data_IF_472234435690
#
_entry.id   IF_472234435690
#
_cell.length_a   1.000
_cell.length_b   1.000
_cell.length_c   1.000
_cell.angle_alpha   90.00
_cell.angle_beta   90.00
_cell.angle_gamma   90.00
#
_symmetry.space_group_name_H-M   'P 1'
#
loop_
_entity.id
_entity.type
_entity.pdbx_description
1 polymer ?
#
# COMPACT_ATOMS: atom_id res chain seq x y z
N UNK A 1 -35.04 28.74 -68.43
CA UNK A 1 -34.98 30.66 -68.24
C UNK A 1 -34.57 30.77 -66.90
N UNK A 2 -32.78 31.15 -66.52
CA UNK A 2 -32.13 31.37 -67.37
C UNK A 2 -31.08 30.97 -66.51
N UNK A 3 -30.03 30.48 -66.75
CA UNK A 3 -28.34 30.53 -66.26
C UNK A 3 -27.96 32.03 -65.84
N UNK A 4 -26.65 32.49 -65.36
CA UNK A 4 -25.76 33.22 -64.63
C UNK A 4 -24.61 32.78 -64.13
N UNK A 5 -23.67 32.37 -64.49
CA UNK A 5 -22.46 32.15 -65.29
C UNK A 5 -22.00 34.02 -64.79
N UNK A 6 -21.04 34.50 -64.06
CA UNK A 6 -19.67 35.20 -64.15
C UNK A 6 -18.82 34.73 -63.61
N UNK A 7 -17.85 34.84 -64.16
CA UNK A 7 -16.28 34.87 -64.45
C UNK A 7 -15.59 36.22 -64.00
N UNK A 8 -14.56 36.19 -63.61
CA UNK A 8 -13.50 36.85 -63.74
C UNK A 8 -12.79 38.28 -63.38
N UNK A 9 -12.17 38.01 -62.70
CA UNK A 9 -11.06 39.71 -62.18
C UNK A 9 -9.63 39.08 -62.09
N UNK A 10 -8.86 38.55 -62.78
CA UNK A 10 -7.70 38.85 -62.51
C UNK A 10 -7.25 40.30 -62.38
N UNK A 11 -5.76 40.53 -61.80
CA UNK A 11 -5.41 41.84 -61.31
C UNK A 11 -3.81 41.50 -60.92
N UNK A 12 -2.85 42.27 -61.52
CA UNK A 12 -1.07 41.78 -61.66
C UNK A 12 -0.36 43.06 -61.01
N UNK A 13 1.05 42.72 -60.85
CA UNK A 13 1.89 43.66 -59.99
C UNK A 13 1.95 43.83 -58.72
N UNK A 14 2.39 44.19 -57.60
CA UNK A 14 4.11 44.44 -57.95
C UNK A 14 4.59 45.07 -56.50
N UNK A 15 4.98 44.34 -55.84
CA UNK A 15 6.04 45.09 -54.70
C UNK A 15 5.07 46.52 -53.83
N UNK A 16 5.37 46.39 -52.31
CA UNK A 16 6.02 46.04 -51.19
C UNK A 16 5.32 46.56 -49.89
N UNK A 17 6.06 45.85 -48.98
CA UNK A 17 6.31 46.52 -47.54
C UNK A 17 5.62 45.34 -46.32
N UNK A 18 6.80 45.17 -45.22
CA UNK A 18 6.75 44.30 -44.30
C UNK A 18 5.44 44.38 -43.42
N UNK A 19 4.71 43.83 -42.88
CA UNK A 19 4.04 43.59 -41.34
C UNK A 19 5.04 42.12 -40.95
N UNK A 20 5.78 42.56 -39.84
CA UNK A 20 6.55 41.36 -39.06
C UNK A 20 5.25 41.17 -37.85
N UNK A 21 4.49 39.55 -38.31
CA UNK A 21 3.56 38.76 -37.44
C UNK A 21 4.68 38.22 -36.71
N UNK A 22 4.88 38.08 -35.24
CA UNK A 22 5.30 37.36 -34.49
C UNK A 22 4.51 36.40 -33.91
N UNK A 23 5.02 34.76 -34.32
CA UNK A 23 4.06 33.82 -33.74
C UNK A 23 4.13 33.82 -32.14
N UNK A 24 3.27 34.11 -31.36
CA UNK A 24 2.89 34.06 -30.05
C UNK A 24 1.93 32.80 -29.74
N UNK A 25 3.01 32.33 -28.63
CA UNK A 25 2.62 30.89 -28.24
C UNK A 25 1.72 29.52 -28.78
N UNK A 26 2.75 29.20 -29.03
CA UNK A 26 2.65 27.40 -29.11
C UNK A 26 3.26 26.63 -28.37
N UNK A 27 3.60 27.21 -26.82
CA UNK A 27 4.62 26.19 -25.71
C UNK A 27 3.73 25.89 -24.48
N UNK A 28 2.21 26.11 -24.46
CA UNK A 28 1.90 25.69 -23.19
C UNK A 28 0.60 24.72 -23.19
N UNK A 29 0.25 24.39 -24.47
CA UNK A 29 -0.59 23.36 -24.71
C UNK A 29 0.01 21.81 -25.10
N UNK A 30 1.20 21.80 -25.37
CA UNK A 30 2.04 20.43 -25.43
C UNK A 30 2.42 19.85 -23.90
N UNK A 31 2.71 20.87 -23.07
CA UNK A 31 2.83 20.33 -21.83
C UNK A 31 1.61 19.83 -20.77
N UNK A 32 0.63 20.34 -21.06
CA UNK A 32 -0.53 19.63 -20.61
C UNK A 32 -1.34 18.63 -21.11
N UNK A 33 -1.38 17.78 -22.89
CA UNK A 33 -0.99 17.19 -23.64
C UNK A 33 -0.20 15.69 -22.71
N UNK A 34 1.06 15.73 -22.53
CA UNK A 34 1.80 14.43 -21.86
C UNK A 34 1.25 13.93 -20.62
N UNK A 35 1.06 15.09 -19.37
CA UNK A 35 0.34 14.51 -18.14
C UNK A 35 -1.05 13.91 -18.71
N UNK A 36 -1.78 14.37 -19.53
CA UNK A 36 -3.03 14.08 -19.62
C UNK A 36 -3.14 12.39 -20.17
N UNK A 37 -2.25 12.36 -21.31
CA UNK A 37 -2.24 11.02 -21.94
C UNK A 37 -1.48 10.01 -20.98
N UNK A 38 -0.54 10.09 -19.86
CA UNK A 38 0.23 9.00 -19.44
C UNK A 38 -0.76 8.78 -18.33
N UNK A 39 -1.17 9.78 -17.74
CA UNK A 39 -2.80 9.28 -16.59
C UNK A 39 -3.41 8.69 -17.44
N UNK A 40 -4.07 8.93 -18.55
CA UNK A 40 -5.22 7.74 -19.11
C UNK A 40 -4.38 6.54 -19.71
N UNK A 41 -3.37 6.13 -19.84
CA UNK A 41 -2.72 5.05 -19.99
C UNK A 41 -2.84 4.31 -18.97
N UNK A 42 -2.08 5.26 -17.51
CA UNK A 42 -2.05 4.52 -16.43
C UNK A 42 -2.83 4.56 -14.94
N UNK A 43 -4.03 5.06 -15.35
CA UNK A 43 -5.29 5.13 -14.44
C UNK A 43 -5.87 4.89 -13.65
N UNK A 44 -5.69 3.55 -14.05
CA UNK A 44 -6.27 3.00 -12.81
C UNK A 44 -4.66 2.80 -11.48
N UNK A 45 -3.49 2.61 -11.86
CA UNK A 45 -2.65 2.69 -10.91
C UNK A 45 -2.44 3.91 -10.50
N UNK A 46 -2.21 4.95 -11.18
CA UNK A 46 -2.30 6.28 -10.78
C UNK A 46 -3.51 6.34 -9.04
N UNK A 47 -4.35 6.19 -10.24
CA UNK A 47 -5.48 6.39 -8.59
C UNK A 47 -5.64 5.01 -7.91
N UNK A 48 -4.81 3.85 -8.15
CA UNK A 48 -4.62 2.92 -6.66
C UNK A 48 -3.62 3.79 -6.30
N UNK A 49 -2.36 4.12 -6.25
CA UNK A 49 -1.18 4.94 -5.82
C UNK A 49 -1.59 6.09 -4.92
N UNK A 50 -2.62 6.94 -5.58
CA UNK A 50 -2.88 8.10 -5.10
C UNK A 50 -4.06 7.84 -3.91
N UNK A 51 -4.96 6.61 -4.35
CA UNK A 51 -5.78 6.37 -3.00
C UNK A 51 -5.21 5.89 -2.18
N UNK A 52 -4.26 5.12 -2.24
CA UNK A 52 -3.10 4.12 -1.38
C UNK A 52 -2.62 5.58 -0.45
N UNK A 53 -1.78 6.38 -0.95
CA UNK A 53 -1.32 8.10 0.16
C UNK A 53 -2.47 8.23 0.41
N UNK A 54 -3.65 9.18 -0.06
CA UNK A 54 -4.13 9.76 0.88
C UNK A 54 -4.81 8.28 2.05
N UNK A 55 -5.36 7.49 1.58
CA UNK A 55 -5.96 6.24 2.70
C UNK A 55 -5.02 6.37 3.74
N UNK A 56 -3.65 6.22 3.36
CA UNK A 56 -2.61 6.10 4.73
C UNK A 56 -2.71 7.57 5.13
N UNK A 57 -2.67 9.06 4.66
CA UNK A 57 -2.68 9.89 5.57
C UNK A 57 -3.83 10.00 6.31
N UNK A 58 -5.02 9.68 5.59
CA UNK A 58 -6.34 9.49 6.65
C UNK A 58 -6.29 8.95 7.52
N UNK A 59 -5.58 7.44 7.71
CA UNK A 59 -5.16 6.56 8.47
C UNK A 59 -4.47 7.27 9.48
N UNK A 60 -3.36 7.89 9.04
CA UNK A 60 -2.09 8.47 10.04
C UNK A 60 -2.20 9.32 11.44
N UNK A 61 -3.40 9.89 11.78
CA UNK A 61 -3.77 10.41 13.04
C UNK A 61 -4.48 9.23 13.95
N UNK A 62 -4.69 8.32 13.47
CA UNK A 62 -5.11 6.82 14.84
C UNK A 62 -3.83 6.17 14.83
N UNK A 63 -3.13 6.24 14.21
CA UNK A 63 -2.00 5.17 13.91
C UNK A 63 -0.92 6.20 15.14
N UNK A 64 -0.73 6.91 14.76
CA UNK A 64 -0.33 8.22 16.01
C UNK A 64 -0.39 7.97 17.01
N UNK A 65 -2.19 8.03 17.42
CA UNK A 65 -2.44 8.00 18.62
C UNK A 65 -2.53 6.41 19.27
N UNK A 66 -2.45 5.41 18.42
CA UNK A 66 -2.36 4.32 18.29
C UNK A 66 -0.73 3.89 19.07
N UNK A 67 0.10 4.51 18.49
CA UNK A 67 1.36 4.56 19.30
C UNK A 67 1.89 5.38 20.00
N UNK A 68 1.62 6.63 20.18
CA UNK A 68 1.47 7.47 21.49
C UNK A 68 0.91 6.56 23.05
N UNK A 69 -0.32 5.85 22.36
CA UNK A 69 -0.49 5.16 23.55
C UNK A 69 -0.04 3.90 23.81
N UNK A 70 0.77 3.50 22.95
CA UNK A 70 1.66 2.53 23.17
C UNK A 70 3.03 3.09 23.70
N UNK A 71 3.04 4.17 23.92
CA UNK A 71 4.66 5.05 23.92
C UNK A 71 4.46 5.78 24.85
N UNK A 72 3.11 6.34 25.72
CA UNK A 72 3.12 6.99 27.05
C UNK A 72 1.61 6.52 27.69
N UNK A 73 1.95 6.43 28.90
CA UNK A 73 0.48 6.62 30.34
C UNK A 73 -0.28 7.31 29.84
N UNK A 74 -1.86 6.72 28.95
CA UNK A 74 -2.76 7.42 28.93
C UNK A 74 -3.87 6.66 29.74
N UNK A 75 -4.65 7.49 30.61
CA UNK A 75 -6.00 6.60 31.14
C UNK A 75 -6.70 6.43 29.68
N UNK A 76 -6.88 6.41 28.55
CA UNK A 76 -7.98 5.70 27.52
C UNK A 76 -7.13 6.34 26.22
N UNK A 77 -7.99 6.39 25.13
CA UNK A 77 -7.78 6.97 23.87
C UNK A 77 -8.47 8.26 23.83
N UNK A 78 -9.46 8.73 24.27
CA UNK A 78 -9.31 9.77 24.59
C UNK A 78 -8.86 11.19 25.44
N UNK A 79 -8.12 10.58 26.18
CA UNK A 79 -7.40 11.09 26.67
C UNK A 79 -5.83 11.37 26.35
N UNK A 80 -5.45 10.78 25.54
CA UNK A 80 -4.46 10.53 24.74
C UNK A 80 -4.76 11.76 23.33
N UNK A 81 -5.85 11.55 22.93
CA UNK A 81 -6.39 12.67 22.03
C UNK A 81 -6.34 13.65 22.81
N UNK A 82 -7.12 14.25 23.40
CA UNK A 82 -7.14 15.57 24.29
C UNK A 82 -6.26 16.35 24.83
N UNK A 83 -5.03 14.90 25.23
CA UNK A 83 -3.63 15.30 25.74
C UNK A 83 -2.72 16.15 24.52
N UNK A 84 -2.80 15.59 23.64
CA UNK A 84 -2.15 15.52 22.17
C UNK A 84 -2.59 16.95 21.09
N UNK A 85 -3.88 17.38 21.54
CA UNK A 85 -4.31 18.31 20.49
C UNK A 85 -3.88 19.20 21.66
N UNK A 86 -4.02 19.26 22.58
CA UNK A 86 -3.80 20.50 23.82
C UNK A 86 -2.20 20.74 23.96
N UNK A 87 -1.71 19.92 24.18
CA UNK A 87 0.13 20.18 24.24
C UNK A 87 0.73 20.21 22.98
N UNK A 88 0.20 19.60 22.00
CA UNK A 88 0.79 20.09 20.29
C UNK A 88 -0.07 20.30 18.83
N UNK A 89 -0.98 20.52 19.51
CA UNK A 89 -2.29 20.69 18.47
C UNK A 89 -2.38 20.20 17.74
N UNK A 90 -2.89 20.45 16.38
CA UNK A 90 -2.90 19.07 14.89
C UNK A 90 -1.75 18.84 14.70
N UNK A 91 -1.06 19.73 14.40
CA UNK A 91 0.55 19.26 14.12
C UNK A 91 1.39 18.43 15.10
N UNK A 92 1.07 18.03 16.31
CA UNK A 92 1.14 16.62 16.61
C UNK A 92 0.66 15.59 16.69
N UNK A 93 -0.34 15.14 16.19
CA UNK A 93 -0.53 14.33 15.44
C UNK A 93 0.11 13.75 13.94
N UNK A 94 0.69 14.69 13.61
CA UNK A 94 1.67 14.43 12.19
C UNK A 94 3.11 15.01 12.52
N UNK A 95 3.36 14.85 14.25
CA UNK A 95 4.84 15.10 14.04
C UNK A 95 5.57 13.61 14.17
N UNK A 96 6.76 13.56 13.00
CA UNK A 96 7.85 12.59 12.97
C UNK A 96 7.18 11.41 12.30
N UNK A 97 5.69 11.57 11.19
CA UNK A 97 5.33 11.22 10.46
C UNK A 97 6.13 10.59 9.09
N UNK A 98 6.70 11.72 8.48
CA UNK A 98 7.22 11.52 7.22
C UNK A 98 7.83 10.50 7.13
N UNK A 99 9.03 9.80 7.84
CA UNK A 99 9.98 8.81 7.51
C UNK A 99 9.18 7.41 7.86
N UNK A 100 7.97 7.35 8.34
CA UNK A 100 7.33 6.25 8.20
C UNK A 100 6.44 6.06 7.02
N UNK A 101 6.02 7.03 7.04
CA UNK A 101 4.82 7.13 5.82
C UNK A 101 5.52 7.32 4.42
N UNK A 102 7.02 7.95 3.91
CA UNK A 102 7.79 7.52 2.99
C UNK A 102 8.39 6.27 3.10
N UNK A 103 8.39 5.16 3.80
CA UNK A 103 8.53 4.01 3.85
C UNK A 103 7.55 3.44 3.54
N UNK A 104 6.48 3.45 4.29
CA UNK A 104 4.79 2.82 4.10
C UNK A 104 4.71 2.82 2.07
N UNK A 105 4.96 4.18 2.16
CA UNK A 105 4.66 4.23 0.22
C UNK A 105 5.21 3.65 -0.71
N UNK A 106 6.60 4.11 -0.27
CA UNK A 106 7.79 3.21 -1.29
C UNK A 106 7.54 2.20 -1.38
N UNK A 107 7.41 0.90 -0.13
CA UNK A 107 7.16 -0.08 0.18
C UNK A 107 5.83 -0.71 -0.90
N UNK A 108 4.88 0.01 -0.43
CA UNK A 108 3.93 -0.19 -1.38
C UNK A 108 3.35 -0.13 -2.85
N UNK A 109 3.85 1.04 -2.91
CA UNK A 109 4.31 1.31 -4.56
C UNK A 109 5.17 0.16 -5.30
N UNK A 110 6.10 0.12 -4.36
CA UNK A 110 7.21 -1.06 -5.14
C UNK A 110 6.80 -2.20 -5.26
N UNK A 111 6.17 -2.68 -4.23
CA UNK A 111 4.98 -4.41 -4.26
C UNK A 111 4.17 -4.55 -5.20
N UNK A 112 3.20 -2.79 -5.21
CA UNK A 112 2.30 -3.50 -6.38
C UNK A 112 3.00 -3.36 -8.04
N UNK A 113 4.22 -2.72 -8.48
CA UNK A 113 4.81 -2.79 -9.62
C UNK A 113 5.68 -4.13 -9.55
N UNK A 114 6.13 -4.76 -8.58
CA UNK A 114 6.53 -5.98 -8.45
C UNK A 114 5.29 -7.11 -9.03
N UNK A 115 4.04 -6.87 -8.03
CA UNK A 115 3.00 -7.94 -8.01
C UNK A 115 2.12 -7.92 -9.73
N UNK A 116 2.61 -6.77 -10.24
CA UNK A 116 2.03 -6.42 -12.11
C UNK A 116 2.72 -7.31 -12.90
N UNK A 117 4.42 -6.90 -12.57
CA UNK A 117 5.15 -7.75 -13.40
C UNK A 117 4.95 -9.15 -13.14
N UNK A 118 4.79 -9.61 -12.01
CA UNK A 118 4.92 -11.15 -11.82
C UNK A 118 3.63 -11.47 -12.63
N UNK A 119 2.31 -10.90 -12.08
CA UNK A 119 1.25 -11.53 -12.67
C UNK A 119 1.08 -11.51 -13.89
N UNK A 120 1.32 -10.56 -14.89
CA UNK A 120 2.15 -10.43 -16.48
C UNK A 120 2.65 -11.89 -16.59
N UNK A 121 3.73 -11.90 -16.15
CA UNK A 121 4.50 -12.68 -16.68
C UNK A 121 4.05 -14.28 -16.47
N UNK A 122 3.33 -14.52 -15.16
CA UNK A 122 2.70 -15.74 -15.13
C UNK A 122 1.29 -16.10 -15.78
N UNK A 123 0.73 -15.23 -16.23
CA UNK A 123 -0.43 -15.06 -17.21
C UNK A 123 0.20 -15.86 -18.49
N UNK A 124 1.23 -14.85 -19.29
CA UNK A 124 2.22 -15.20 -20.06
C UNK A 124 2.39 -16.52 -20.26
N UNK A 125 2.89 -17.29 -19.59
CA UNK A 125 3.35 -18.73 -19.20
C UNK A 125 2.40 -19.97 -19.19
N UNK A 126 1.32 -19.27 -18.14
CA UNK A 126 0.17 -20.15 -18.59
C UNK A 126 -0.30 -20.07 -19.77
N UNK A 127 -0.85 -19.25 -19.97
CA UNK A 127 -1.08 -19.23 -21.65
C UNK A 127 -0.17 -20.27 -23.13
N UNK A 128 0.73 -19.52 -22.91
CA UNK A 128 2.06 -20.95 -23.49
C UNK A 128 1.45 -21.99 -23.20
N UNK A 129 1.67 -22.52 -22.17
CA UNK A 129 1.52 -23.55 -21.50
C UNK A 129 0.36 -24.78 -21.88
N UNK A 130 -0.82 -23.59 -21.59
CA UNK A 130 -2.41 -24.36 -21.51
C UNK A 130 -3.26 -23.95 -22.68
N UNK A 131 -2.49 -22.54 -23.32
CA UNK A 131 -3.51 -22.10 -24.10
C UNK A 131 -4.75 -21.41 -23.32
N UNK A 132 -4.42 -21.27 -21.78
CA UNK A 132 -5.68 -20.67 -21.23
C UNK A 132 -5.44 -19.48 -20.94
N UNK A 133 -6.24 -18.11 -21.44
CA UNK A 133 -5.78 -16.70 -20.80
C UNK A 133 -6.86 -16.28 -19.95
N UNK A 134 -6.05 -16.61 -18.99
CA UNK A 134 -6.42 -15.66 -17.34
C UNK A 134 -6.64 -14.27 -17.56
N UNK A 135 -6.26 -13.60 -18.45
CA UNK A 135 -6.57 -12.03 -18.55
C UNK A 135 -8.15 -11.78 -18.78
N UNK A 136 -8.54 -12.91 -20.38
CA UNK A 136 -9.78 -12.64 -20.81
C UNK A 136 -10.65 -13.17 -20.04
N UNK A 137 -10.45 -14.84 -19.79
CA UNK A 137 -10.89 -15.10 -18.65
C UNK A 137 -11.76 -14.39 -17.35
N UNK A 138 -10.58 -14.12 -16.19
CA UNK A 138 -10.82 -12.95 -15.29
C UNK A 138 -12.05 -11.79 -15.61
N UNK A 139 -11.68 -10.84 -16.84
CA UNK A 139 -12.31 -10.08 -17.30
C UNK A 139 -13.85 -10.14 -17.86
N UNK A 140 -14.12 -11.66 -18.68
CA UNK A 140 -15.14 -11.96 -18.87
C UNK A 140 -16.21 -12.21 -18.07
N UNK A 141 -17.65 -11.24 -18.21
CA UNK A 141 -19.07 -11.38 -17.03
C UNK A 141 -19.02 -12.88 -17.13
N UNK A 142 -19.34 -13.19 -16.15
CA UNK A 142 -20.20 -14.56 -16.21
C UNK A 142 -19.51 -15.77 -15.67
N UNK A 143 -17.85 -15.76 -15.98
CA UNK A 143 -17.22 -16.61 -15.36
C UNK A 143 -16.55 -16.72 -13.93
N UNK A 144 -16.60 -18.03 -13.87
CA UNK A 144 -15.89 -18.65 -12.08
C UNK A 144 -14.12 -18.59 -12.10
N UNK A 145 -13.64 -18.36 -10.84
CA UNK A 145 -13.04 -18.39 -10.61
C UNK A 145 -11.68 -19.95 -10.77
N UNK A 146 -11.33 -20.13 -11.91
CA UNK A 146 -10.16 -21.07 -11.77
C UNK A 146 -9.43 -21.67 -11.40
N UNK A 147 -9.04 -22.98 -10.99
CA UNK A 147 -7.29 -23.28 -10.21
C UNK A 147 -6.24 -22.61 -10.97
N UNK A 148 -5.97 -22.57 -11.98
CA UNK A 148 -5.34 -21.98 -13.05
C UNK A 148 -5.35 -20.49 -12.44
N UNK A 149 -5.94 -19.45 -12.48
CA UNK A 149 -6.66 -18.18 -12.36
C UNK A 149 -5.88 -17.80 -11.24
N UNK A 150 -6.48 -18.49 -9.90
CA UNK A 150 -6.25 -18.37 -8.76
C UNK A 150 -4.92 -19.14 -7.85
N UNK A 151 -4.45 -19.96 -8.57
CA UNK A 151 -2.86 -20.11 -8.79
C UNK A 151 -1.74 -18.97 -8.96
N UNK A 152 -2.17 -18.94 -10.68
CA UNK A 152 -1.46 -17.46 -10.97
C UNK A 152 -1.46 -16.45 -10.37
N UNK A 153 -2.83 -15.74 -9.51
CA UNK A 153 -3.05 -14.48 -8.28
C UNK A 153 -2.25 -14.84 -7.62
N UNK A 154 -2.25 -15.93 -6.55
CA UNK A 154 -1.30 -16.79 -5.36
C UNK A 154 -0.07 -16.38 -5.84
N UNK A 155 0.92 -17.23 -7.01
CA UNK A 155 1.91 -17.04 -6.77
C UNK A 155 2.43 -15.32 -7.22
N UNK A 156 1.92 -14.66 -8.32
CA UNK A 156 2.36 -13.44 -7.89
C UNK A 156 2.06 -12.83 -6.85
N UNK A 157 1.09 -13.15 -6.06
CA UNK A 157 0.98 -12.40 -4.67
C UNK A 157 2.25 -12.78 -3.97
N UNK A 158 2.48 -14.11 -4.20
CA UNK A 158 3.50 -14.76 -3.27
C UNK A 158 5.24 -14.20 -3.67
N UNK A 159 5.30 -14.14 -4.78
CA UNK A 159 6.28 -13.39 -5.19
C UNK A 159 6.41 -11.87 -5.23
N UNK A 160 5.62 -11.02 -5.17
CA UNK A 160 5.42 -9.77 -4.33
C UNK A 160 5.54 -9.41 -3.13
N UNK A 161 5.42 -10.55 -2.07
CA UNK A 161 5.60 -10.32 -0.91
C UNK A 161 6.53 -10.77 -0.92
N UNK A 162 7.63 -12.11 -0.94
CA UNK A 162 8.98 -11.86 -0.67
C UNK A 162 9.40 -11.33 -1.01
N UNK A 163 9.95 -10.32 -2.42
CA UNK A 163 10.82 -9.63 -3.32
C UNK A 163 10.66 -8.51 -2.03
N UNK A 164 9.31 -7.94 -1.62
CA UNK A 164 8.94 -6.48 -0.85
C UNK A 164 9.61 -6.88 0.69
N UNK A 165 9.70 -8.21 1.10
CA UNK A 165 10.15 -8.44 2.44
C UNK A 165 11.66 -7.86 2.73
N UNK A 166 12.84 -8.06 1.59
CA UNK A 166 13.96 -7.72 1.82
C UNK A 166 13.94 -6.04 1.82
N UNK A 167 12.75 -5.15 1.54
CA UNK A 167 12.82 -3.49 1.97
C UNK A 167 12.23 -3.56 2.84
N UNK A 168 11.15 -4.24 3.22
CA UNK A 168 10.50 -4.24 4.38
C UNK A 168 10.67 -4.53 6.03
N UNK A 169 11.46 -5.26 5.73
CA UNK A 169 12.15 -5.97 6.84
C UNK A 169 12.90 -4.57 7.98
N UNK A 170 13.82 -3.88 7.60
CA UNK A 170 14.64 -3.23 7.81
C UNK A 170 13.45 -1.63 8.53
N UNK A 171 12.43 -1.50 8.06
CA UNK A 171 11.84 -0.34 8.47
C UNK A 171 10.61 -1.21 9.59
N UNK A 172 9.99 -1.87 9.23
CA UNK A 172 9.05 -3.22 10.44
C UNK A 172 9.82 -3.27 11.36
N UNK A 173 11.00 -3.46 11.45
CA UNK A 173 11.84 -3.59 12.71
C UNK A 173 11.90 -2.80 13.25
N UNK A 174 12.13 -1.29 12.79
CA UNK A 174 12.58 -0.36 13.34
C UNK A 174 11.15 0.34 14.19
N UNK A 175 10.32 0.31 13.44
CA UNK A 175 8.78 0.83 14.24
C UNK A 175 8.84 -0.64 15.45
N UNK A 176 9.01 -1.37 14.91
CA UNK A 176 8.34 -2.28 16.39
C UNK A 176 9.26 -1.90 17.59
N UNK A 177 10.82 -1.84 17.27
CA UNK A 177 11.56 -1.40 18.26
C UNK A 177 11.37 -0.23 19.16
N UNK A 178 10.91 1.19 18.22
CA UNK A 178 10.58 2.61 19.07
C UNK A 178 8.69 1.82 19.86
N UNK A 179 8.30 0.74 19.31
CA UNK A 179 6.67 0.76 20.13
C UNK A 179 7.49 -0.16 21.33
N UNK A 180 8.00 -1.44 21.18
CA UNK A 180 8.69 -2.37 22.23
C UNK A 180 9.22 -1.29 22.94
N UNK A 181 10.26 -0.41 22.85
CA UNK A 181 11.54 0.15 23.62
C UNK A 181 10.26 0.75 25.33
N UNK A 182 9.19 1.18 24.93
CA UNK A 182 8.28 2.26 25.54
C UNK A 182 8.14 0.69 26.96
N UNK A 183 7.28 -0.22 26.26
CA UNK A 183 6.79 -1.38 27.10
C UNK A 183 7.83 -2.09 27.49
N UNK A 184 9.16 -1.99 27.24
CA UNK A 184 9.87 -2.26 28.15
C UNK A 184 10.91 -1.50 29.29
N UNK A 185 10.85 0.21 28.94
CA UNK A 185 11.13 0.60 29.91
C UNK A 185 10.71 0.32 31.28
N UNK A 186 8.75 0.14 31.05
CA UNK A 186 7.73 -0.14 32.34
C UNK A 186 8.41 -1.44 32.91
N UNK A 187 8.47 -2.33 32.09
CA UNK A 187 8.16 -3.88 32.77
C UNK A 187 10.07 -4.19 33.16
N UNK A 188 10.68 -3.46 32.63
CA UNK A 188 12.56 -4.14 32.82
C UNK A 188 12.71 -3.50 34.59
N UNK A 189 12.12 -4.63 35.48
CA UNK A 189 12.79 -4.43 37.11
C UNK A 189 13.64 -5.40 36.93
N UNK A 190 14.21 -6.20 36.06
CA UNK A 190 15.49 -7.09 36.39
C UNK A 190 16.45 -7.79 35.43
N UNK A 191 16.69 -6.40 35.06
CA UNK A 191 17.75 -6.26 34.70
C UNK A 191 18.78 -4.65 34.22
N UNK A 192 19.80 -4.15 34.75
CA UNK A 192 20.32 -3.25 34.52
C UNK A 192 20.79 -2.85 32.68
N UNK A 193 21.19 -3.57 32.33
CA UNK A 193 21.75 -3.93 31.01
C UNK A 193 20.95 -3.68 29.79
N UNK A 194 19.35 -4.44 30.15
CA UNK A 194 18.56 -4.71 29.20
C UNK A 194 17.92 -3.28 29.14
N UNK A 195 17.62 -2.52 30.01
CA UNK A 195 17.08 -1.33 31.15
C UNK A 195 17.51 -0.14 29.45
N UNK A 196 19.11 -0.64 29.75
CA UNK A 196 20.02 0.74 28.69
C UNK A 196 19.59 0.59 27.47
N UNK A 197 19.49 -0.48 26.93
CA UNK A 197 19.14 -0.95 25.40
C UNK A 197 17.86 -0.79 25.26
N UNK A 198 16.87 -0.80 26.00
CA UNK A 198 15.50 -0.44 25.74
C UNK A 198 15.73 1.03 25.92
N UNK A 199 16.22 1.81 26.43
CA UNK A 199 15.74 3.32 26.97
C UNK A 199 16.72 3.67 25.39
N UNK A 200 17.88 3.57 24.98
CA UNK A 200 18.52 3.59 24.01
C UNK A 200 17.52 3.76 22.61
N UNK A 201 16.64 3.03 22.83
CA UNK A 201 15.79 3.58 21.59
C UNK A 201 14.93 4.37 21.71
N UNK A 202 14.39 4.85 22.91
CA UNK A 202 13.09 5.54 23.08
C UNK A 202 12.95 7.17 22.35
N UNK A 203 12.32 7.39 22.06
CA UNK A 203 12.42 8.88 21.74
C UNK A 203 12.58 9.31 20.70
N UNK A 204 13.58 8.38 19.95
CA UNK A 204 14.19 8.70 18.45
C UNK A 204 13.90 8.66 17.04
N UNK A 205 13.91 9.42 16.31
CA UNK A 205 13.08 9.28 14.77
C UNK A 205 13.74 8.17 14.07
N UNK A 206 13.17 7.57 13.05
CA UNK A 206 13.12 6.11 12.70
C UNK A 206 14.63 6.02 12.29
N UNK A 207 15.89 6.80 11.54
CA UNK A 207 16.53 6.86 11.05
C UNK A 207 18.00 6.70 12.34
N UNK A 208 17.65 7.70 13.23
CA UNK A 208 18.32 6.94 14.43
C UNK A 208 18.00 6.15 15.18
N UNK A 209 16.78 5.24 15.22
CA UNK A 209 16.65 4.02 15.52
C UNK A 209 17.23 3.11 14.92
N UNK A 210 17.10 2.89 13.37
CA UNK A 210 17.86 2.70 12.82
C UNK A 210 19.58 2.46 12.55
N UNK A 211 20.11 3.62 12.80
CA UNK A 211 21.56 3.78 13.20
C UNK A 211 22.06 3.27 14.62
N UNK A 212 21.04 3.05 15.34
CA UNK A 212 21.24 2.05 16.93
C UNK A 212 21.31 0.91 16.85
N UNK A 213 19.75 0.49 16.23
CA UNK A 213 20.41 -1.10 16.08
C UNK A 213 21.38 -1.76 15.49
N UNK A 214 21.90 -0.82 14.14
CA UNK A 214 23.48 -0.83 13.55
C UNK A 214 24.23 -1.30 14.74
N UNK A 215 24.34 -0.12 15.64
CA UNK A 215 25.60 -0.17 16.86
C UNK A 215 25.38 -0.94 17.46
N UNK A 216 24.16 -1.37 18.36
CA UNK A 216 24.28 -2.87 19.35
C UNK A 216 24.12 -4.13 18.47
N UNK A 217 23.50 -3.80 17.24
CA UNK A 217 23.43 -5.49 16.71
C UNK A 217 24.34 -5.71 15.29
N UNK A 218 25.06 -4.86 14.57
CA UNK A 218 25.32 -4.90 13.32
C UNK A 218 24.42 -4.69 12.30
N UNK A 219 24.63 -4.56 11.12
CA UNK A 219 23.68 -4.27 9.87
C UNK A 219 22.61 -5.72 9.82
N UNK A 220 23.23 -6.68 9.87
CA UNK A 220 22.40 -8.17 10.10
C UNK A 220 21.25 -7.83 11.15
N UNK A 221 21.45 -7.35 11.88
CA UNK A 221 20.49 -7.19 13.23
C UNK A 221 19.32 -6.37 12.15
N UNK A 222 19.11 -5.80 11.08
CA UNK A 222 18.08 -4.79 10.98
C UNK A 222 16.98 -6.21 10.30
N UNK A 223 17.66 -7.74 9.67
CA UNK A 223 16.92 -8.83 9.50
C UNK A 223 16.73 -9.54 10.25
N UNK A 224 16.41 -8.84 11.45
CA UNK A 224 16.69 -10.38 12.90
C UNK A 224 14.92 -10.53 12.87
N UNK A 225 14.44 -11.77 12.21
CA UNK A 225 13.32 -12.43 12.25
C UNK A 225 12.45 -12.20 10.67
N UNK A 226 13.49 -12.48 10.14
CA UNK A 226 13.56 -12.09 8.32
C UNK A 226 12.90 -13.49 8.07
N UNK A 227 13.12 -14.64 8.68
CA UNK A 227 12.68 -15.75 7.91
C UNK A 227 11.27 -16.08 7.91
N UNK A 228 10.45 -15.26 9.53
CA UNK A 228 9.48 -15.03 9.81
C UNK A 228 8.39 -14.15 9.42
N UNK A 229 9.37 -13.15 8.79
CA UNK A 229 8.84 -11.96 7.85
C UNK A 229 8.44 -12.50 6.30
N UNK A 230 9.53 -13.21 5.97
CA UNK A 230 9.41 -13.87 5.08
C UNK A 230 7.75 -14.61 4.12
N UNK A 231 8.15 -15.46 5.30
CA UNK A 231 6.81 -16.61 5.28
C UNK A 231 5.85 -15.49 5.94
N UNK A 232 5.52 -14.73 6.56
CA UNK A 232 4.38 -13.56 6.86
C UNK A 232 3.98 -13.37 5.31
N UNK A 233 5.02 -12.27 4.73
CA UNK A 233 4.93 -11.30 3.62
C UNK A 233 4.00 -12.32 2.29
N UNK A 234 4.76 -13.21 2.22
CA UNK A 234 4.82 -13.88 1.47
C UNK A 234 3.38 -14.80 1.41
N UNK A 235 3.30 -15.59 2.46
CA UNK A 235 1.69 -16.08 2.26
C UNK A 235 0.70 -15.50 2.38
N UNK A 236 0.94 -13.96 3.69
CA UNK A 236 0.03 -12.86 3.98
C UNK A 236 -1.06 -12.55 2.66
N UNK A 237 0.25 -11.65 1.49
CA UNK A 237 -0.07 -11.58 0.37
C UNK A 237 -0.55 -12.50 -0.88
N UNK A 238 0.09 -13.92 -1.21
CA UNK A 238 -0.98 -14.52 -1.82
C UNK A 238 -1.80 -15.22 -1.53
N UNK A 239 -2.26 -15.10 -0.50
CA UNK A 239 -4.10 -15.57 0.23
C UNK A 239 -4.39 -13.94 0.10
N UNK A 240 -3.91 -12.69 0.17
CA UNK A 240 -4.59 -11.37 -0.13
C UNK A 240 -4.97 -11.37 -1.95
N UNK A 241 -4.01 -12.19 -2.62
CA UNK A 241 -4.57 -11.98 -4.23
C UNK A 241 -5.47 -12.73 -4.45
N UNK A 242 -5.40 -13.85 -4.17
CA UNK A 242 -6.21 -15.05 -4.37
C UNK A 242 -8.02 -14.76 -4.23
N UNK A 243 -8.02 -14.25 -2.80
CA UNK A 243 -9.11 -13.72 -2.00
C UNK A 243 -9.68 -12.80 -2.96
N UNK A 244 -8.87 -11.86 -3.61
CA UNK A 244 -8.98 -10.45 -3.84
C UNK A 244 -10.00 -10.66 -5.30
N UNK A 245 -8.85 -11.31 -5.75
CA UNK A 245 -8.98 -11.51 -7.35
C UNK A 245 -10.51 -12.29 -7.46
N UNK A 246 -10.54 -13.20 -6.98
CA UNK A 246 -11.19 -14.40 -6.59
C UNK A 246 -12.64 -13.99 -6.48
N UNK A 247 -12.74 -13.15 -5.24
CA UNK A 247 -14.07 -12.57 -4.49
C UNK A 247 -14.87 -11.17 -5.66
N UNK A 248 -13.74 -10.41 -6.70
CA UNK A 248 -14.73 -9.60 -7.84
C UNK A 248 -14.88 -10.93 -8.59
N UNK A 249 -14.41 -11.96 -9.24
CA UNK A 249 -14.79 -12.51 -10.57
C UNK A 249 -16.09 -13.03 -9.90
N UNK A 250 -16.19 -13.27 -8.91
CA UNK A 250 -17.44 -14.17 -8.14
C UNK A 250 -18.37 -13.02 -8.24
N UNK A 251 -18.53 -11.63 -7.41
CA UNK A 251 -18.98 -10.45 -7.25
C UNK A 251 -19.52 -10.05 -8.91
N UNK A 252 -19.17 -10.18 -9.93
CA UNK A 252 -19.01 -9.73 -11.26
C UNK A 252 -19.87 -10.44 -11.60
N UNK A 253 -19.85 -11.76 -11.46
CA UNK A 253 -20.85 -12.69 -12.38
C UNK A 253 -21.99 -13.07 -11.50
N UNK A 254 -22.46 -12.76 -10.43
CA UNK A 254 -23.44 -12.73 -9.37
C UNK A 254 -24.21 -11.67 -9.92
N UNK A 255 -23.97 -10.35 -10.21
CA UNK A 255 -24.31 -9.15 -10.46
C UNK A 255 -24.98 -9.45 -12.15
N UNK A 256 -24.65 -10.21 -13.16
CA UNK A 256 -25.03 -10.22 -14.51
C UNK A 256 -24.39 -8.76 -14.70
N UNK A 257 -23.40 -7.83 -13.99
CA UNK A 257 -22.78 -6.95 -14.40
C UNK A 257 -20.96 -7.04 -15.34
N UNK A 258 -20.97 -5.74 -16.02
CA UNK A 258 -19.20 -5.42 -16.46
C UNK A 258 -18.63 -5.41 -15.17
N UNK A 259 -17.21 -6.16 -15.17
CA UNK A 259 -16.42 -6.11 -14.27
C UNK A 259 -16.20 -4.62 -14.06
N UNK A 260 -16.47 -3.58 -14.36
CA UNK A 260 -16.46 -2.10 -13.85
C UNK A 260 -17.66 -1.19 -13.47
N UNK A 261 -18.57 -2.43 -13.95
CA UNK A 261 -19.71 -1.70 -13.18
C UNK A 261 -19.96 -1.63 -11.70
N UNK A 262 -20.19 -3.19 -11.44
CA UNK A 262 -20.36 -3.44 -9.95
C UNK A 262 -18.69 -2.92 -9.03
N UNK A 263 -19.14 -1.53 -8.82
CA UNK A 263 -18.41 -1.21 -7.58
C UNK A 263 -18.34 -1.57 -6.26
N UNK A 264 -19.49 -2.08 -5.63
CA UNK A 264 -19.78 -3.03 -4.32
C UNK A 264 -19.12 -4.37 -4.27
N UNK A 265 -19.36 -4.81 -5.40
CA UNK A 265 -18.43 -6.27 -5.51
C UNK A 265 -16.99 -6.14 -5.24
N UNK A 266 -16.23 -4.99 -5.90
CA UNK A 266 -14.85 -4.86 -5.55
C UNK A 266 -14.73 -4.23 -4.30
N UNK A 267 -15.45 -3.58 -3.86
CA UNK A 267 -15.27 -2.94 -2.66
C UNK A 267 -15.33 -4.64 -1.35
N UNK A 268 -16.52 -5.11 -1.21
CA UNK A 268 -16.55 -6.27 -0.79
C UNK A 268 -15.09 -7.45 -0.90
N UNK A 269 -15.40 -7.32 -2.24
CA UNK A 269 -14.35 -8.10 -1.92
C UNK A 269 -12.81 -7.85 -1.71
N UNK A 270 -12.68 -6.01 -1.56
CA UNK A 270 -11.85 -6.23 -0.80
C UNK A 270 -11.39 -5.96 0.75
N UNK A 271 -12.51 -5.62 1.22
CA UNK A 271 -12.93 -6.20 2.61
C UNK A 271 -12.65 -7.60 2.81
N UNK A 272 -13.16 -8.19 2.66
CA UNK A 272 -13.26 -9.86 2.64
C UNK A 272 -11.71 -10.45 2.17
N UNK A 273 -11.30 -10.10 1.22
CA UNK A 273 -9.81 -10.56 1.34
C UNK A 273 -8.71 -10.00 2.30
N UNK A 274 -9.05 -8.93 2.56
CA UNK A 274 -8.75 -8.37 3.93
C UNK A 274 -8.75 -9.51 5.24
N UNK A 275 -10.15 -9.35 5.72
CA UNK A 275 -10.30 -9.74 7.16
C UNK A 275 -10.01 -11.81 6.42
N UNK A 276 -9.55 -12.09 5.73
CA UNK A 276 -9.32 -13.68 5.34
C UNK A 276 -7.77 -13.82 5.31
N UNK A 277 -7.40 -12.81 4.64
CA UNK A 277 -5.52 -12.77 4.54
C UNK A 277 -5.40 -13.06 5.80
N UNK A 278 -5.63 -12.03 6.84
CA UNK A 278 -5.49 -11.21 8.47
C UNK A 278 -6.11 -12.92 9.04
N UNK A 279 -6.99 -13.62 9.29
CA UNK A 279 -7.27 -14.48 9.81
C UNK A 279 -6.62 -15.85 9.27
N UNK A 280 -5.61 -15.97 8.17
CA UNK A 280 -5.25 -17.07 7.61
C UNK A 280 -3.85 -16.98 8.47
N UNK A 281 -3.02 -15.58 8.63
CA UNK A 281 -1.76 -15.18 8.16
C UNK A 281 -1.29 -14.66 9.86
N UNK A 282 -2.30 -14.71 10.90
CA UNK A 282 -1.93 -13.80 12.09
C UNK A 282 -1.14 -14.73 12.86
N UNK A 283 -1.20 -16.37 12.93
CA UNK A 283 -0.66 -17.01 13.84
C UNK A 283 1.33 -16.64 13.87
N UNK A 284 1.23 -16.59 12.11
CA UNK A 284 2.56 -15.80 11.74
C UNK A 284 3.11 -14.68 11.96
N UNK A 285 2.01 -13.99 11.98
CA UNK A 285 2.43 -12.49 12.53
C UNK A 285 2.45 -11.98 14.16
N UNK A 286 1.99 -12.89 14.79
CA UNK A 286 1.88 -13.21 16.21
C UNK A 286 3.35 -13.75 16.72
N UNK A 287 4.09 -14.80 16.11
CA UNK A 287 5.33 -15.76 16.35
C UNK A 287 6.21 -14.93 15.91
N UNK A 288 6.35 -13.99 14.27
CA UNK A 288 7.39 -13.13 14.29
C UNK A 288 7.33 -11.91 15.01
N UNK A 289 6.45 -11.18 15.90
CA UNK A 289 6.16 -9.95 16.41
C UNK A 289 6.86 -10.11 18.32
N UNK A 290 6.24 -11.43 18.41
CA UNK A 290 6.95 -11.71 19.92
C UNK A 290 8.80 -11.90 20.13
N UNK A 291 9.06 -12.69 18.86
CA UNK A 291 10.27 -13.67 18.46
C UNK A 291 11.31 -11.65 18.19
N UNK A 292 10.70 -10.80 17.34
CA UNK A 292 11.51 -9.58 17.24
C UNK A 292 11.41 -8.56 18.58
N UNK A 293 10.35 -9.16 19.18
CA UNK A 293 10.57 -8.42 20.83
C UNK A 293 11.31 -8.80 21.37
N UNK A 294 11.77 -10.49 21.33
CA UNK A 294 12.42 -10.60 22.46
C UNK A 294 14.37 -11.21 21.78
N UNK A 295 14.20 -10.66 20.70
CA UNK A 295 15.29 -10.01 20.25
C UNK A 295 14.91 -8.40 20.56
N UNK A 296 15.66 -7.46 19.72
CA UNK A 296 15.97 -6.45 20.26
C UNK A 296 16.27 -6.01 22.07
N UNK A 297 16.07 -6.78 22.92
CA UNK A 297 15.94 -7.06 24.44
C UNK A 297 18.10 -7.68 24.77
N UNK A 298 17.58 -8.08 23.60
CA UNK A 298 19.53 -8.78 23.70
C UNK A 298 20.32 -8.39 22.75
N UNK A 299 21.27 -7.86 23.26
CA UNK A 299 22.53 -7.58 22.51
C UNK A 299 23.16 -8.58 21.49
N UNK A 300 24.41 -7.78 20.61
CA UNK A 300 25.19 -8.70 19.70
C UNK A 300 26.10 -10.03 20.26
N UNK A 301 25.22 -11.57 19.74
CA UNK A 301 26.24 -12.70 20.44
C UNK A 301 25.30 -13.45 21.83
N UNK A 302 24.29 -12.55 22.20
CA UNK A 302 23.09 -13.34 23.18
C UNK A 302 22.17 -14.25 22.36
N UNK A 303 22.35 -15.35 23.03
CA UNK A 303 21.32 -16.61 22.61
C UNK A 303 20.02 -15.76 23.02
N UNK A 304 18.86 -15.56 21.12
CA UNK A 304 17.33 -15.42 21.69
C UNK A 304 16.96 -16.55 22.04
N UNK A 305 15.81 -16.39 22.54
CA UNK A 305 15.11 -17.74 22.48
C UNK A 305 14.26 -17.71 21.21
N UNK A 306 14.27 -19.44 21.01
CA UNK A 306 13.57 -19.48 19.66
C UNK A 306 12.44 -18.94 19.64
N UNK A 307 11.76 -18.86 18.02
CA UNK A 307 10.62 -18.19 17.92
C UNK A 307 9.28 -19.02 18.10
N UNK A 308 8.39 -18.91 18.91
CA UNK A 308 7.12 -20.06 19.36
C UNK A 308 6.73 -21.06 17.97
N UNK A 309 6.60 -21.33 18.81
CA UNK A 309 5.52 -22.75 17.51
C UNK A 309 4.81 -22.21 17.13
N UNK A 310 4.34 -22.30 16.14
CA UNK A 310 3.32 -21.93 14.82
C UNK A 310 2.28 -23.03 14.49
N UNK A 311 1.10 -22.33 16.41
CA UNK A 311 0.28 -23.47 16.20
C UNK A 311 -1.16 -22.55 15.64
N UNK A 312 -1.99 -22.83 14.68
CA UNK A 312 -2.73 -22.85 14.33
C UNK A 312 -3.83 -23.27 15.07
N UNK A 313 -5.26 -21.98 14.94
CA UNK A 313 -6.89 -22.41 15.94
C UNK A 313 -6.25 -22.50 17.39
N UNK A 314 -5.03 -21.86 17.76
CA UNK A 314 -4.82 -21.74 19.51
C UNK A 314 -5.25 -20.23 19.64
N UNK A 315 -6.15 -20.06 20.66
CA UNK A 315 -6.93 -18.75 20.84
C UNK A 315 -5.43 -17.54 21.62
N UNK A 316 -4.16 -18.49 22.05
CA UNK A 316 -3.04 -17.64 22.47
C UNK A 316 -2.53 -16.77 21.31
N UNK A 317 -2.33 -17.58 20.26
CA UNK A 317 -2.03 -17.05 18.88
C UNK A 317 -2.73 -15.67 18.09
N UNK A 318 -3.96 -16.11 18.52
CA UNK A 318 -5.16 -14.79 17.95
C UNK A 318 -5.18 -13.76 18.85
N UNK A 319 -4.68 -13.81 20.11
CA UNK A 319 -4.91 -12.37 20.65
C UNK A 319 -4.72 -11.26 19.94
N UNK A 320 -5.75 -10.33 19.74
CA UNK A 320 -4.83 -9.10 18.96
C UNK A 320 -6.20 -9.01 17.27
N UNK A 321 -6.59 -10.26 16.81
CA UNK A 321 -6.93 -10.50 15.92
C UNK A 321 -8.00 -9.28 15.71
N UNK A 322 -8.99 -9.36 16.18
CA UNK A 322 -10.30 -8.40 16.24
C UNK A 322 -9.72 -6.69 15.90
N UNK A 323 -8.75 -6.51 16.84
CA UNK A 323 -8.20 -5.11 16.90
C UNK A 323 -7.33 -4.88 15.36
N UNK A 324 -6.63 -6.10 14.78
CA UNK A 324 -6.03 -5.81 13.53
C UNK A 324 -7.25 -6.14 12.10
N UNK A 325 -8.19 -6.56 12.55
CA UNK A 325 -9.47 -7.09 11.53
C UNK A 325 -10.06 -5.53 11.59
N UNK A 326 -10.47 -4.42 12.52
CA UNK A 326 -11.33 -3.53 12.29
C UNK A 326 -10.62 -2.36 11.51
N UNK A 327 -8.98 -2.67 12.61
CA UNK A 327 -8.14 -1.58 11.85
C UNK A 327 -8.06 -1.83 10.13
N UNK A 328 -7.81 -3.04 9.52
CA UNK A 328 -7.70 -3.32 7.93
C UNK A 328 -9.79 -3.18 7.41
N UNK A 329 -10.17 -3.13 8.15
CA UNK A 329 -11.78 -2.59 7.98
C UNK A 329 -11.77 -1.46 7.60
N UNK A 330 -11.17 -0.56 8.59
CA UNK A 330 -11.51 0.95 8.35
C UNK A 330 -10.32 1.33 7.26
N UNK A 331 -9.06 1.12 7.12
CA UNK A 331 -8.54 1.07 5.87
C UNK A 331 -8.58 0.74 4.54
N UNK A 332 -9.13 0.06 4.52
CA UNK A 332 -9.94 -1.00 3.54
C UNK A 332 -10.90 0.48 2.70
N UNK A 333 -11.95 0.50 3.59
CA UNK A 333 -13.14 1.30 3.38
C UNK A 333 -12.57 2.84 3.21
N UNK A 334 -11.21 3.68 3.50
CA UNK A 334 -10.91 4.54 3.15
C UNK A 334 -10.28 4.80 1.99
N UNK A 335 -9.83 3.81 1.96
CA UNK A 335 -9.04 3.16 0.37
C UNK A 335 -10.10 3.61 -0.88
N UNK A 336 -10.72 2.49 -0.82
CA UNK A 336 -12.21 2.14 -1.97
C UNK A 336 -12.68 3.28 -1.71
N UNK A 337 -12.93 4.37 -1.11
CA UNK A 337 -13.85 5.43 -1.22
C UNK A 337 -12.90 6.57 -1.79
N UNK A 338 -11.67 6.39 -1.45
CA UNK A 338 -10.71 7.69 -2.29
C UNK A 338 -10.61 6.99 -2.77
N UNK A 339 -10.37 6.07 -3.64
CA UNK A 339 -10.50 4.97 -5.18
C UNK A 339 -11.40 5.41 -5.81
N UNK A 340 -12.96 5.24 -5.30
CA UNK A 340 -13.79 6.11 -5.99
C UNK A 340 -13.80 7.88 -6.53
N UNK A 341 -13.81 7.92 -5.76
CA UNK A 341 -13.63 9.53 -6.20
C UNK A 341 -12.23 9.71 -7.03
N UNK A 342 -11.05 9.42 -6.90
CA UNK A 342 -10.08 9.51 -7.47
C UNK A 342 -10.43 9.58 -8.88
N UNK A 343 -11.10 7.72 -9.16
CA UNK A 343 -11.56 7.66 -10.51
C UNK A 343 -12.53 8.18 -11.03
N UNK A 344 -13.55 8.87 -10.70
CA UNK A 344 -14.65 9.26 -10.94
C UNK A 344 -13.76 10.83 -11.24
N UNK A 345 -13.43 11.32 -10.33
CA UNK A 345 -12.63 12.93 -10.84
C UNK A 345 -11.57 12.78 -12.04
N UNK A 346 -10.89 11.61 -12.36
CA UNK A 346 -9.78 11.65 -13.21
C UNK A 346 -10.97 11.48 -14.53
N UNK A 347 -12.03 10.14 -14.69
CA UNK A 347 -12.94 10.12 -15.76
C UNK A 347 -13.84 11.77 -16.11
N UNK A 348 -14.08 12.85 -15.12
CA UNK A 348 -14.55 13.96 -14.80
C UNK A 348 -14.23 14.79 -16.02
N UNK A 349 -12.24 14.55 -15.87
CA UNK A 349 -11.52 15.01 -16.45
C UNK A 349 -11.64 15.25 -17.97
N UNK A 350 -11.58 14.00 -18.33
CA UNK A 350 -12.23 13.36 -20.16
C UNK A 350 -13.46 13.96 -20.25
N UNK A 351 -14.30 14.52 -19.34
CA UNK A 351 -15.28 15.29 -20.46
C UNK A 351 -15.64 16.86 -20.24
N UNK A 352 -14.42 17.00 -19.90
CA UNK A 352 -14.15 18.93 -20.39
C UNK A 352 -14.24 19.05 -21.71
N UNK A 353 -15.37 19.88 -22.64
CA UNK A 353 -15.04 20.10 -24.17
C UNK A 353 -13.63 20.60 -24.08
N UNK A 354 -12.49 20.20 -25.22
CA UNK A 354 -11.59 20.57 -25.66
C UNK A 354 -12.17 22.09 -26.54
N UNK A 355 -11.69 23.45 -25.78
CA UNK A 355 -12.23 24.38 -26.14
C UNK A 355 -11.53 24.88 -27.38
#
# INVERSE_FOLDING_TARGET
>A
MSAEVKRGYQDVTGRSASAVVMPHSGGRDREREWPNALIKRYRIEVAASTSSVFSTLAAFPLDSVKTRMQTYQYRGFLDCVKHTYRTEALAGFFRGVTAPMASITLVRTVSFSIYRRAKHAYSGWIKKNTGFDIHRHANTPGTYPTFYSVACFGAAGATAGSAITFLACPFELTKLSAQVSVLLAERTTDCKRSREVAKSYQNKGTLKTMANIIKHRGVLGLYTGFQLHLLRDTLGTAIYFMVYESGKQLGTTFAGDSPNSNKLAVVAAGGLCGLVSWAMIYPIDSAKSIYQRNALLYSRGEKVEPAPKIEFFKRHMYRGLGVSMIRSCAVNAIFFSSFEIIKKRIKSLDDEPKV
#
